data_IF_615970866552
#
_entry.id   IF_615970866552
#
_cell.length_a   1.000
_cell.length_b   1.000
_cell.length_c   1.000
_cell.angle_alpha   90.00
_cell.angle_beta   90.00
_cell.angle_gamma   90.00
#
_symmetry.space_group_name_H-M   'P 1'
#
loop_
_entity.id
_entity.type
_entity.pdbx_description
1 polymer ?
#
# COMPACT_ATOMS: atom_id res chain seq x y z
N UNK A 1 -27.08 -23.81 -16.92
CA UNK A 1 -27.80 -25.10 -17.59
C UNK A 1 -27.30 -25.38 -18.73
N UNK A 2 -26.68 -24.26 -19.96
CA UNK A 2 -25.77 -24.75 -21.09
C UNK A 2 -24.54 -26.01 -20.53
N UNK A 3 -23.61 -25.47 -19.89
CA UNK A 3 -22.78 -26.21 -19.38
C UNK A 3 -22.96 -27.56 -18.76
N UNK A 4 -24.49 -27.50 -18.26
CA UNK A 4 -24.65 -28.98 -17.54
C UNK A 4 -24.84 -30.19 -18.59
N UNK A 5 -25.66 -29.64 -19.80
CA UNK A 5 -25.77 -30.33 -21.11
C UNK A 5 -24.71 -30.97 -21.72
N UNK A 6 -23.14 -30.87 -21.29
CA UNK A 6 -22.84 -31.41 -21.87
C UNK A 6 -21.76 -32.66 -20.69
N UNK A 7 -22.26 -32.78 -19.76
CA UNK A 7 -22.02 -33.67 -18.45
C UNK A 7 -21.88 -35.05 -18.85
N UNK A 8 -22.73 -35.27 -19.73
CA UNK A 8 -23.03 -36.83 -20.16
C UNK A 8 -22.32 -37.00 -21.25
N UNK A 9 -21.83 -36.14 -22.14
CA UNK A 9 -21.09 -36.31 -23.64
C UNK A 9 -19.94 -37.54 -23.56
N UNK A 10 -18.87 -37.22 -22.48
CA UNK A 10 -18.12 -37.86 -22.33
C UNK A 10 -18.37 -39.46 -21.74
N UNK A 11 -19.01 -39.76 -21.13
CA UNK A 11 -19.10 -41.11 -20.73
C UNK A 11 -20.11 -41.75 -21.28
N UNK A 12 -21.28 -40.80 -22.80
CA UNK A 12 -21.62 -41.48 -23.60
C UNK A 12 -20.69 -41.80 -24.90
N UNK A 13 -19.93 -40.80 -25.08
CA UNK A 13 -18.76 -41.13 -26.26
C UNK A 13 -17.82 -42.26 -25.48
N UNK A 14 -17.76 -42.59 -24.64
CA UNK A 14 -16.67 -43.86 -23.83
C UNK A 14 -17.23 -45.29 -24.29
N UNK A 15 -18.87 -45.34 -23.80
CA UNK A 15 -19.51 -46.23 -23.84
C UNK A 15 -20.60 -46.85 -25.17
N UNK A 16 -20.45 -45.82 -26.17
CA UNK A 16 -21.21 -45.74 -27.30
C UNK A 16 -20.67 -45.21 -28.20
N UNK A 17 -20.94 -46.00 -29.16
CA UNK A 17 -19.79 -45.83 -30.63
C UNK A 17 -21.08 -44.49 -31.30
N UNK A 18 -20.90 -43.54 -31.27
CA UNK A 18 -21.67 -42.46 -31.15
C UNK A 18 -20.88 -41.12 -31.96
N UNK A 19 -21.49 -40.29 -33.04
CA UNK A 19 -20.71 -39.05 -33.17
C UNK A 19 -20.44 -38.07 -31.81
N UNK A 20 -19.57 -37.24 -31.39
CA UNK A 20 -19.37 -36.31 -30.79
C UNK A 20 -20.47 -35.34 -30.52
N UNK A 21 -20.85 -35.08 -31.79
CA UNK A 21 -22.03 -34.27 -31.94
C UNK A 21 -23.59 -34.93 -31.22
N UNK A 22 -23.57 -35.77 -31.67
CA UNK A 22 -24.79 -36.90 -31.43
C UNK A 22 -24.87 -36.89 -30.09
N UNK A 23 -23.72 -37.03 -29.17
CA UNK A 23 -23.18 -37.55 -27.68
C UNK A 23 -23.91 -36.66 -27.18
N UNK A 24 -23.44 -34.89 -27.42
CA UNK A 24 -23.62 -33.73 -27.09
C UNK A 24 -24.97 -33.50 -26.58
N UNK A 25 -26.01 -33.97 -28.03
CA UNK A 25 -27.41 -34.07 -28.23
C UNK A 25 -28.15 -34.86 -27.54
N UNK A 26 -27.80 -36.49 -27.01
CA UNK A 26 -28.09 -37.03 -26.01
C UNK A 26 -27.81 -36.96 -24.94
N UNK A 27 -26.40 -36.05 -24.66
CA UNK A 27 -26.64 -35.85 -23.07
C UNK A 27 -26.80 -34.48 -22.75
N UNK A 28 -28.09 -33.42 -23.69
CA UNK A 28 -28.06 -32.47 -23.05
C UNK A 28 -30.17 -32.47 -23.14
N UNK A 29 -30.32 -33.93 -24.15
CA UNK A 29 -31.77 -34.46 -23.63
C UNK A 29 -32.01 -34.76 -22.06
N UNK A 30 -30.94 -35.88 -21.73
CA UNK A 30 -30.83 -36.51 -20.62
C UNK A 30 -30.33 -36.04 -19.62
N UNK A 31 -29.71 -34.86 -19.41
CA UNK A 31 -29.79 -33.95 -18.51
C UNK A 31 -30.30 -33.05 -18.33
N UNK A 32 -31.73 -32.37 -19.05
CA UNK A 32 -32.75 -31.60 -18.68
C UNK A 32 -33.68 -32.22 -18.58
N UNK A 33 -33.94 -33.70 -18.85
CA UNK A 33 -34.67 -34.44 -18.39
C UNK A 33 -35.40 -34.49 -16.51
N UNK A 34 -33.45 -34.36 -16.12
CA UNK A 34 -33.84 -34.83 -14.59
C UNK A 34 -32.19 -33.95 -13.97
N UNK A 35 -32.50 -32.84 -14.20
CA UNK A 35 -31.91 -31.82 -13.87
C UNK A 35 -31.76 -31.53 -11.65
N UNK A 36 -33.27 -32.11 -11.52
CA UNK A 36 -33.50 -32.49 -10.53
C UNK A 36 -32.81 -33.41 -9.26
N UNK A 37 -32.25 -34.52 -10.20
CA UNK A 37 -31.81 -35.45 -9.68
C UNK A 37 -30.01 -35.30 -9.60
N UNK A 38 -29.82 -34.78 -10.98
CA UNK A 38 -28.42 -34.66 -11.22
C UNK A 38 -27.58 -33.09 -10.46
N UNK A 39 -28.42 -32.67 -10.11
CA UNK A 39 -27.91 -30.75 -9.77
C UNK A 39 -27.81 -31.38 -8.23
N UNK A 40 -28.67 -31.54 -7.38
CA UNK A 40 -28.65 -31.76 -5.69
C UNK A 40 -26.95 -32.17 -5.51
N UNK A 41 -26.60 -33.68 -5.88
CA UNK A 41 -25.40 -34.08 -5.37
C UNK A 41 -24.12 -33.83 -5.59
N UNK A 42 -24.22 -33.00 -7.39
CA UNK A 42 -23.09 -31.82 -7.56
C UNK A 42 -22.94 -30.97 -6.77
N UNK A 43 -24.31 -30.17 -6.42
CA UNK A 43 -23.71 -28.90 -5.48
C UNK A 43 -23.18 -29.19 -4.34
N UNK A 44 -23.61 -30.51 -3.38
CA UNK A 44 -23.63 -30.70 -2.47
C UNK A 44 -21.68 -31.24 -2.37
N UNK A 45 -21.42 -31.77 -3.74
CA UNK A 45 -19.96 -32.41 -3.73
C UNK A 45 -19.23 -30.91 -3.83
N UNK A 46 -19.17 -29.85 -4.87
CA UNK A 46 -19.12 -28.46 -4.54
C UNK A 46 -18.75 -28.07 -3.48
N UNK A 47 -19.91 -27.82 -2.92
CA UNK A 47 -19.97 -27.15 -1.18
C UNK A 47 -19.20 -27.61 -0.10
N UNK A 48 -19.50 -29.55 -0.27
CA UNK A 48 -18.00 -30.13 0.69
C UNK A 48 -16.71 -29.95 0.33
N UNK A 49 -16.07 -29.97 -1.17
CA UNK A 49 -14.88 -29.61 -1.41
C UNK A 49 -14.71 -28.38 -1.67
N UNK A 50 -15.55 -27.58 -1.24
CA UNK A 50 -15.34 -25.63 -0.81
C UNK A 50 -14.80 -25.53 0.25
N UNK A 51 -15.56 -26.61 1.38
CA UNK A 51 -15.87 -25.87 2.62
C UNK A 51 -14.39 -26.31 3.49
N UNK A 52 -13.88 -28.19 2.65
CA UNK A 52 -12.58 -28.50 3.27
C UNK A 52 -11.78 -27.63 2.84
N UNK A 53 -11.65 -27.30 1.55
CA UNK A 53 -10.44 -26.28 1.07
C UNK A 53 -10.29 -25.01 1.99
N UNK A 54 -11.30 -24.61 2.36
CA UNK A 54 -11.55 -23.29 2.93
C UNK A 54 -11.11 -23.51 3.89
N UNK A 55 -11.40 -24.53 5.41
CA UNK A 55 -10.99 -24.98 6.62
C UNK A 55 -9.73 -25.34 6.09
N UNK A 56 -9.28 -25.96 5.06
CA UNK A 56 -7.02 -26.16 4.90
C UNK A 56 -6.67 -25.29 4.95
N UNK A 57 -6.94 -24.25 4.04
CA UNK A 57 -6.55 -22.68 3.66
C UNK A 57 -6.46 -21.83 4.57
N UNK A 58 -7.31 -22.04 6.49
CA UNK A 58 -7.24 -21.53 7.41
C UNK A 58 -6.60 -21.79 8.68
N UNK A 59 -6.34 -23.14 8.19
CA UNK A 59 -5.71 -24.10 9.27
C UNK A 59 -3.94 -23.26 8.90
N UNK A 60 -3.82 -23.67 7.57
CA UNK A 60 -2.54 -23.39 6.65
C UNK A 60 -2.23 -21.84 7.19
N UNK A 61 -2.95 -20.42 7.06
CA UNK A 61 -2.78 -19.55 7.42
C UNK A 61 -2.62 -18.87 8.81
N UNK A 62 -3.21 -19.89 9.46
CA UNK A 62 -3.09 -19.81 11.07
C UNK A 62 -2.08 -20.51 11.57
N UNK A 63 -1.04 -21.17 11.21
CA UNK A 63 0.20 -22.00 10.83
C UNK A 63 0.91 -21.22 10.64
N UNK A 64 0.81 -20.51 9.68
CA UNK A 64 1.92 -19.78 8.89
C UNK A 64 1.94 -18.13 9.92
N UNK A 65 1.35 -17.90 10.55
CA UNK A 65 0.84 -16.38 11.50
C UNK A 65 1.55 -16.84 12.69
N UNK A 66 1.46 -18.07 13.24
CA UNK A 66 2.14 -18.24 14.39
C UNK A 66 3.50 -18.70 14.21
N UNK A 67 3.81 -19.37 12.85
CA UNK A 67 5.22 -19.56 12.35
C UNK A 67 5.70 -18.32 12.45
N UNK A 68 5.45 -17.42 11.72
CA UNK A 68 6.05 -16.38 11.60
C UNK A 68 6.14 -15.41 12.97
N UNK A 69 5.43 -15.31 13.93
CA UNK A 69 5.21 -15.14 15.40
C UNK A 69 6.36 -15.63 16.04
N UNK A 70 6.74 -17.38 15.89
CA UNK A 70 7.51 -17.76 16.39
C UNK A 70 8.85 -17.29 15.64
N UNK A 71 9.08 -17.43 14.36
CA UNK A 71 10.54 -17.05 13.72
C UNK A 71 11.46 -15.77 14.19
N UNK A 72 9.93 -14.48 14.74
CA UNK A 72 10.84 -13.60 14.78
C UNK A 72 11.06 -12.73 13.59
N UNK A 73 12.22 -11.95 13.77
CA UNK A 73 13.17 -11.66 12.30
C UNK A 73 13.79 -12.20 11.68
N UNK A 74 14.11 -13.51 12.48
CA UNK A 74 15.07 -14.66 11.49
C UNK A 74 14.84 -15.16 10.73
N UNK A 75 15.51 -14.67 9.64
CA UNK A 75 14.94 -15.28 7.89
C UNK A 75 15.60 -16.57 7.90
N UNK A 76 16.68 -16.76 8.30
CA UNK A 76 16.83 -18.36 8.20
C UNK A 76 15.88 -19.75 8.84
N UNK A 77 14.92 -18.48 9.60
CA UNK A 77 13.48 -18.99 10.03
C UNK A 77 12.46 -19.10 9.16
N UNK A 78 12.20 -17.62 9.00
CA UNK A 78 10.84 -17.17 7.96
C UNK A 78 10.59 -17.67 6.44
N UNK A 79 12.29 -17.86 6.12
CA UNK A 79 12.13 -18.00 4.62
C UNK A 79 11.43 -19.61 4.51
N UNK A 80 12.67 -20.66 5.12
CA UNK A 80 11.67 -22.15 5.01
C UNK A 80 10.57 -22.24 5.06
N UNK A 81 9.42 -21.18 5.88
CA UNK A 81 7.97 -21.40 6.72
C UNK A 81 7.51 -20.58 5.48
N UNK A 82 7.99 -19.68 4.67
CA UNK A 82 7.39 -18.93 3.39
C UNK A 82 7.42 -19.69 2.41
N UNK A 83 8.14 -20.56 1.78
CA UNK A 83 8.35 -21.43 1.34
C UNK A 83 7.33 -22.69 1.31
N UNK A 84 7.64 -23.44 2.40
CA UNK A 84 6.69 -24.27 2.83
C UNK A 84 5.11 -23.65 3.02
N UNK A 85 4.57 -22.35 2.85
CA UNK A 85 3.32 -22.09 3.30
C UNK A 85 2.92 -22.17 1.59
N UNK A 86 4.13 -21.73 1.09
CA UNK A 86 3.17 -20.99 -0.75
C UNK A 86 3.27 -22.45 -1.64
N UNK A 87 4.22 -23.97 -1.21
CA UNK A 87 4.19 -25.23 -1.88
C UNK A 87 2.90 -25.83 -1.51
N UNK A 88 3.04 -26.09 0.07
CA UNK A 88 1.99 -26.18 0.09
C UNK A 88 0.39 -25.76 0.26
N UNK A 89 0.13 -24.49 -0.26
CA UNK A 89 -0.93 -23.77 -0.68
C UNK A 89 -1.39 -24.02 -2.38
N UNK A 90 0.31 -23.94 -2.89
CA UNK A 90 0.07 -24.08 -4.43
C UNK A 90 -0.61 -26.18 -4.61
N UNK A 91 0.32 -26.82 -3.72
CA UNK A 91 -0.35 -28.62 -3.85
C UNK A 91 -1.71 -28.66 -3.23
N UNK A 92 -2.05 -27.65 -2.72
CA UNK A 92 -3.49 -28.04 -1.83
C UNK A 92 -4.97 -27.30 -3.03
N UNK A 93 -4.26 -26.42 -3.99
CA UNK A 93 -5.06 -26.01 -5.09
C UNK A 93 -4.96 -26.97 -5.78
N UNK A 94 -3.96 -27.78 -6.27
CA UNK A 94 -3.76 -28.31 -7.35
C UNK A 94 -4.46 -29.84 -7.15
N UNK A 95 -4.57 -30.29 -5.45
CA UNK A 95 -5.28 -31.28 -5.06
C UNK A 95 -7.15 -31.06 -5.29
N UNK A 96 -6.69 -29.84 -5.05
CA UNK A 96 -8.81 -29.32 -5.03
C UNK A 96 -8.93 -29.16 -6.58
N UNK A 97 -8.49 -29.18 -7.44
CA UNK A 97 -8.67 -28.75 -9.02
C UNK A 97 -8.55 -30.24 -9.27
N UNK A 98 -8.33 -31.30 -8.64
CA UNK A 98 -7.85 -33.05 -9.13
C UNK A 98 -8.69 -33.44 -8.02
N UNK A 99 -9.41 -33.26 -7.38
CA UNK A 99 -10.34 -33.98 -6.63
C UNK A 99 -12.01 -33.13 -7.21
N UNK A 100 -11.60 -31.84 -7.50
CA UNK A 100 -12.94 -31.36 -7.81
C UNK A 100 -13.29 -31.82 -9.31
N UNK A 101 -12.34 -32.31 -10.28
CA UNK A 101 -12.49 -32.76 -11.53
C UNK A 101 -12.84 -34.01 -11.42
N UNK A 102 -11.93 -34.95 -10.69
CA UNK A 102 -12.32 -36.78 -10.42
C UNK A 102 -13.13 -36.84 -10.05
N UNK A 103 -13.72 -36.31 -8.77
CA UNK A 103 -15.38 -36.47 -8.20
C UNK A 103 -16.61 -35.92 -8.88
N UNK A 104 -16.24 -34.96 -9.73
CA UNK A 104 -17.30 -34.31 -10.58
C UNK A 104 -17.66 -35.53 -11.67
N UNK A 105 -16.47 -35.92 -12.27
CA UNK A 105 -16.43 -36.81 -13.61
C UNK A 105 -16.69 -38.23 -13.13
N UNK A 106 -16.35 -38.37 -11.85
CA UNK A 106 -17.03 -39.92 -11.21
C UNK A 106 -18.56 -40.02 -10.91
N UNK A 107 -19.05 -38.82 -10.21
CA UNK A 107 -20.14 -38.67 -10.11
C UNK A 107 -21.27 -38.52 -11.30
N UNK A 108 -20.41 -37.84 -12.46
CA UNK A 108 -21.55 -38.07 -13.80
C UNK A 108 -21.52 -39.29 -14.20
N UNK A 109 -20.27 -39.83 -14.58
CA UNK A 109 -20.40 -41.33 -15.03
C UNK A 109 -20.95 -42.20 -14.14
N UNK A 110 -21.28 -42.06 -13.11
CA UNK A 110 -22.39 -42.97 -12.14
C UNK A 110 -23.42 -42.71 -12.21
N UNK A 111 -23.78 -41.56 -12.12
CA UNK A 111 -25.97 -40.80 -12.44
C UNK A 111 -25.76 -41.35 -13.64
N UNK A 112 -24.94 -41.73 -14.83
CA UNK A 112 -25.26 -42.15 -16.07
C UNK A 112 -25.22 -43.27 -16.54
N UNK A 113 -24.13 -44.18 -16.18
CA UNK A 113 -24.50 -45.23 -15.75
C UNK A 113 -25.61 -46.11 -15.17
N UNK A 114 -26.16 -45.83 -14.24
CA UNK A 114 -27.10 -46.64 -13.26
C UNK A 114 -28.47 -46.37 -14.16
N UNK A 115 -27.90 -45.45 -15.41
CA UNK A 115 -29.70 -45.39 -16.50
C UNK A 115 -29.36 -45.76 -17.98
N UNK A 116 -27.99 -46.33 -18.38
CA UNK A 116 -27.71 -46.99 -19.58
C UNK A 116 -27.54 -48.60 -19.24
N UNK A 117 -28.60 -48.87 -20.25
CA UNK A 117 -28.81 -50.28 -20.16
C UNK A 117 -27.70 -51.20 -20.72
N UNK A 118 -26.65 -51.33 -19.43
CA UNK A 118 -25.30 -52.07 -19.76
C UNK A 118 -25.03 -53.70 -20.08
N UNK A 119 -26.73 -54.30 -20.06
CA UNK A 119 -26.19 -55.37 -20.66
C UNK A 119 -26.05 -55.74 -22.21
N UNK A 120 -25.85 -54.52 -23.07
CA UNK A 120 -25.80 -54.13 -24.29
C UNK A 120 -24.66 -54.13 -24.90
N UNK A 121 -23.66 -53.16 -23.74
CA UNK A 121 -22.40 -52.78 -23.88
C UNK A 121 -21.54 -54.21 -24.06
N UNK A 122 -20.93 -53.97 -24.85
CA UNK A 122 -19.39 -54.83 -25.29
C UNK A 122 -18.42 -54.13 -24.71
N UNK A 123 -18.00 -54.41 -23.75
CA UNK A 123 -16.53 -53.62 -23.57
C UNK A 123 -15.38 -53.51 -24.58
N UNK A 124 -14.95 -52.52 -25.55
CA UNK A 124 -14.43 -52.46 -26.69
C UNK A 124 -13.22 -53.20 -26.44
N UNK A 125 -13.37 -54.16 -27.45
CA UNK A 125 -12.54 -55.36 -27.49
C UNK A 125 -10.70 -54.89 -27.02
N UNK A 126 -10.27 -55.08 -26.13
CA UNK A 126 -8.74 -55.20 -26.13
C UNK A 126 -8.34 -53.95 -26.27
N UNK A 127 -8.28 -53.21 -25.41
CA UNK A 127 -7.43 -51.90 -24.62
C UNK A 127 -7.23 -52.26 -22.56
N UNK A 128 -6.73 -53.85 -22.97
CA UNK A 128 -5.77 -53.66 -21.62
C UNK A 128 -5.13 -52.72 -21.82
N UNK A 129 -4.71 -51.68 -20.64
CA UNK A 129 -3.83 -50.75 -20.55
C UNK A 129 -2.78 -51.56 -20.07
N UNK A 130 -1.81 -51.84 -21.20
CA UNK A 130 -0.54 -52.38 -20.81
C UNK A 130 0.02 -51.49 -19.60
N UNK A 131 0.64 -51.91 -19.08
CA UNK A 131 2.04 -51.57 -18.22
C UNK A 131 2.91 -50.08 -19.04
N UNK A 132 2.89 -50.76 -20.42
CA UNK A 132 3.47 -49.50 -20.76
C UNK A 132 3.01 -48.16 -21.03
N UNK A 133 1.51 -48.52 -20.88
CA UNK A 133 0.48 -47.02 -21.02
C UNK A 133 0.23 -46.21 -19.91
N UNK A 134 0.71 -46.77 -18.81
CA UNK A 134 0.66 -45.92 -17.15
C UNK A 134 1.95 -45.21 -17.11
N UNK A 135 3.01 -45.70 -17.81
CA UNK A 135 3.95 -44.99 -17.60
C UNK A 135 4.39 -44.15 -18.96
N UNK A 136 3.50 -43.81 -19.69
CA UNK A 136 3.28 -43.10 -20.69
C UNK A 136 2.70 -41.58 -20.14
N UNK A 137 1.41 -41.94 -19.48
CA UNK A 137 0.90 -40.87 -18.60
C UNK A 137 1.47 -40.23 -17.36
N UNK A 138 2.20 -40.80 -16.44
CA UNK A 138 3.10 -40.47 -15.55
C UNK A 138 3.86 -39.34 -16.25
N UNK A 139 4.76 -39.74 -16.98
CA UNK A 139 6.14 -38.72 -17.61
C UNK A 139 5.47 -37.10 -17.60
N UNK A 140 4.34 -37.32 -18.70
CA UNK A 140 3.86 -35.67 -18.64
C UNK A 140 3.39 -35.17 -17.59
N UNK A 141 2.64 -35.62 -16.96
CA UNK A 141 1.95 -35.45 -15.68
C UNK A 141 2.99 -35.03 -14.73
N UNK A 142 4.49 -35.52 -14.95
CA UNK A 142 5.41 -35.28 -14.05
C UNK A 142 5.97 -34.07 -14.23
N UNK A 143 5.97 -33.78 -15.46
CA UNK A 143 6.56 -32.84 -16.37
C UNK A 143 5.80 -30.99 -16.31
N UNK A 144 4.15 -31.59 -16.30
CA UNK A 144 3.24 -30.67 -15.93
C UNK A 144 3.59 -29.81 -14.37
N UNK A 145 3.42 -30.82 -13.45
CA UNK A 145 3.93 -30.55 -12.30
C UNK A 145 5.48 -29.71 -11.97
N UNK A 146 6.30 -30.23 -12.55
CA UNK A 146 7.63 -29.34 -12.65
C UNK A 146 7.23 -28.14 -13.23
N UNK A 147 6.61 -27.96 -14.34
CA UNK A 147 6.56 -26.65 -14.61
C UNK A 147 5.30 -26.13 -14.35
N UNK A 148 4.27 -26.52 -13.01
CA UNK A 148 3.74 -25.78 -12.49
C UNK A 148 4.66 -25.18 -11.29
N UNK A 149 5.57 -26.12 -10.28
CA UNK A 149 6.20 -25.94 -9.35
C UNK A 149 7.38 -24.85 -10.08
N UNK A 150 8.56 -24.56 -10.96
CA UNK A 150 8.93 -23.93 -12.01
C UNK A 150 7.89 -22.29 -12.23
N UNK A 151 6.80 -21.92 -12.53
CA UNK A 151 5.91 -20.96 -12.67
C UNK A 151 6.07 -20.36 -11.46
N UNK A 152 5.25 -21.19 -10.20
CA UNK A 152 4.92 -21.06 -8.89
C UNK A 152 6.61 -20.06 -7.91
N UNK A 153 7.02 -21.16 -8.64
CA UNK A 153 8.90 -20.75 -7.83
C UNK A 153 8.96 -18.88 -8.42
N UNK A 154 8.92 -19.00 -9.92
CA UNK A 154 9.18 -17.88 -10.74
C UNK A 154 8.31 -16.69 -10.19
N UNK A 155 7.09 -17.16 -9.87
CA UNK A 155 6.04 -16.08 -9.76
C UNK A 155 6.36 -15.34 -8.30
N UNK A 156 6.56 -16.41 -7.54
CA UNK A 156 7.02 -15.83 -6.02
C UNK A 156 8.41 -15.17 -6.00
N UNK A 157 9.27 -15.51 -6.65
CA UNK A 157 10.60 -14.91 -6.73
C UNK A 157 10.41 -13.39 -7.65
N UNK A 158 9.51 -13.13 -8.58
CA UNK A 158 9.27 -11.75 -8.82
C UNK A 158 8.46 -11.04 -7.75
N UNK A 159 7.38 -11.64 -7.50
CA UNK A 159 6.61 -11.13 -6.20
C UNK A 159 7.87 -10.35 -5.36
N UNK A 160 8.99 -11.21 -4.81
CA UNK A 160 9.53 -11.16 -3.80
C UNK A 160 10.53 -10.22 -3.97
N UNK A 161 11.33 -9.79 -5.27
CA UNK A 161 12.21 -8.97 -6.13
C UNK A 161 11.46 -7.52 -6.20
N UNK A 162 9.99 -7.48 -6.22
CA UNK A 162 9.30 -6.12 -6.37
C UNK A 162 8.91 -5.79 -5.14
N UNK A 163 8.65 -6.60 -4.08
CA UNK A 163 8.68 -6.22 -2.58
C UNK A 163 9.83 -5.57 -1.73
N UNK A 164 11.00 -5.96 -2.59
CA UNK A 164 12.62 -5.39 -2.18
C UNK A 164 12.67 -4.24 -2.78
N UNK A 165 12.31 -3.71 -3.68
CA UNK A 165 12.71 -2.02 -4.40
C UNK A 165 12.68 -0.79 -3.42
N UNK A 166 13.81 -0.49 -3.04
CA UNK A 166 13.79 0.49 -2.51
C UNK A 166 12.80 1.97 -2.93
N UNK A 167 12.25 1.95 -2.18
CA UNK A 167 11.45 3.36 -2.62
C UNK A 167 11.85 4.56 -1.04
N UNK A 168 12.86 5.49 -1.94
CA UNK A 168 13.42 6.09 -1.66
C UNK A 168 12.33 7.10 -1.08
N UNK A 169 12.33 6.90 0.65
CA UNK A 169 11.02 7.45 1.32
C UNK A 169 11.96 8.98 1.62
N UNK A 170 11.50 10.05 1.38
CA UNK A 170 11.87 11.51 1.80
C UNK A 170 11.62 11.94 3.27
N UNK A 171 12.57 12.87 3.42
CA UNK A 171 12.99 13.19 5.31
C UNK A 171 12.08 14.25 5.02
N UNK A 172 11.22 14.49 6.17
CA UNK A 172 10.51 16.07 6.33
C UNK A 172 10.75 16.43 7.76
N UNK A 173 11.36 17.23 7.77
CA UNK A 173 11.53 18.15 9.66
C UNK A 173 10.24 18.49 9.69
N UNK A 174 9.56 18.43 10.42
CA UNK A 174 8.06 19.06 11.08
C UNK A 174 8.01 20.23 12.03
N UNK A 175 8.07 21.25 11.37
CA UNK A 175 8.50 22.79 11.92
C UNK A 175 10.16 22.82 11.72
N UNK A 176 10.92 22.57 11.40
CA UNK A 176 12.17 22.09 11.70
C UNK A 176 12.87 20.83 11.95
N UNK A 177 13.47 20.95 12.92
CA UNK A 177 14.19 19.35 13.58
C UNK A 177 13.33 20.00 15.16
N UNK A 178 12.07 19.80 15.24
CA UNK A 178 11.28 20.06 16.66
C UNK A 178 11.39 19.83 17.58
N UNK A 179 12.16 18.18 17.54
CA UNK A 179 12.49 17.48 18.66
C UNK A 179 14.22 18.02 19.16
N UNK A 180 15.42 19.14 18.70
CA UNK A 180 16.60 19.28 18.87
C UNK A 180 16.51 21.36 19.37
N UNK A 181 15.51 21.61 18.52
CA UNK A 181 15.28 23.22 18.86
C UNK A 181 14.30 23.37 18.58
N UNK A 182 13.73 24.96 18.99
CA UNK A 182 12.56 25.11 19.12
C UNK A 182 11.45 25.16 17.57
N UNK A 183 10.24 24.92 17.52
CA UNK A 183 9.97 24.70 16.23
C UNK A 183 9.90 26.38 15.67
N UNK A 184 9.79 26.04 14.77
CA UNK A 184 9.46 26.92 13.24
C UNK A 184 10.56 28.36 13.68
N UNK A 185 12.25 28.09 14.22
CA UNK A 185 13.14 28.89 14.06
C UNK A 185 14.02 29.24 13.50
N UNK A 186 15.10 29.48 13.13
CA UNK A 186 16.16 29.44 12.21
C UNK A 186 17.35 28.10 12.80
N UNK A 187 17.10 28.05 13.89
CA UNK A 187 17.81 27.27 14.69
C UNK A 187 17.43 25.52 14.62
N UNK A 188 16.25 25.60 13.84
CA UNK A 188 15.29 24.16 14.23
C UNK A 188 15.61 24.43 12.34
N UNK A 189 15.73 25.07 11.58
CA UNK A 189 15.63 24.93 9.97
C UNK A 189 17.52 24.68 9.82
N UNK A 190 18.16 24.83 10.61
CA UNK A 190 19.89 24.38 10.64
C UNK A 190 19.39 23.19 11.17
N UNK A 191 19.08 22.52 12.36
CA UNK A 191 19.66 21.46 12.71
C UNK A 191 18.86 20.49 11.42
N UNK A 192 17.95 20.37 10.84
CA UNK A 192 16.99 19.75 9.91
C UNK A 192 18.32 19.69 9.11
N UNK A 193 18.75 20.78 8.14
CA UNK A 193 19.75 20.58 7.06
C UNK A 193 20.79 20.07 8.03
N UNK A 194 21.29 19.58 9.09
CA UNK A 194 22.25 19.28 9.44
C UNK A 194 21.95 17.53 9.45
N UNK A 195 20.80 17.14 9.84
CA UNK A 195 20.32 15.98 9.62
C UNK A 195 20.23 15.25 8.71
N UNK A 196 20.11 16.29 7.25
CA UNK A 196 20.35 15.86 6.22
C UNK A 196 18.64 15.56 5.53
N UNK A 197 17.69 16.26 6.38
CA UNK A 197 16.01 16.41 5.77
C UNK A 197 15.92 17.13 4.56
N UNK A 198 15.11 15.90 3.56
CA UNK A 198 14.77 16.53 2.14
C UNK A 198 14.03 17.77 2.21
N UNK A 199 13.26 18.26 3.06
CA UNK A 199 12.36 19.08 3.25
C UNK A 199 12.48 20.04 4.74
N UNK A 200 12.31 21.12 4.72
CA UNK A 200 12.07 21.47 6.39
C UNK A 200 10.53 21.78 6.21
N UNK A 201 8.95 21.04 6.30
CA UNK A 201 7.85 21.96 6.90
C UNK A 201 8.15 23.09 7.50
N UNK A 202 6.97 24.15 7.53
CA UNK A 202 7.04 25.26 8.15
C UNK A 202 5.35 25.84 7.85
N UNK A 203 4.84 26.68 8.55
CA UNK A 203 4.02 26.92 8.67
C UNK A 203 3.68 28.61 8.44
N UNK A 204 3.13 29.12 7.42
CA UNK A 204 2.84 30.99 7.29
C UNK A 204 1.84 31.73 7.16
N UNK A 205 2.22 32.33 8.10
CA UNK A 205 1.16 33.23 8.41
C UNK A 205 1.22 34.74 7.47
N UNK A 206 0.28 35.62 7.69
CA UNK A 206 0.64 36.68 7.54
C UNK A 206 0.58 38.05 8.17
N UNK A 207 1.36 39.07 8.45
CA UNK A 207 1.16 40.20 9.41
C UNK A 207 0.85 40.96 9.17
N UNK A 208 0.58 42.35 10.09
CA UNK A 208 -0.57 43.68 9.85
C UNK A 208 0.19 44.44 9.02
N UNK A 209 1.53 44.39 8.37
CA UNK A 209 2.24 45.04 7.74
C UNK A 209 2.71 44.25 6.12
N UNK A 210 1.58 42.80 6.18
CA UNK A 210 1.64 42.34 5.17
C UNK A 210 3.30 41.25 4.59
N UNK A 211 4.13 41.08 5.64
CA UNK A 211 4.86 40.11 5.82
C UNK A 211 4.49 38.85 5.91
N UNK A 212 5.61 37.95 4.85
CA UNK A 212 5.11 36.83 5.67
C UNK A 212 5.82 35.69 6.68
N UNK A 213 5.37 35.97 7.57
CA UNK A 213 5.90 35.12 9.11
C UNK A 213 5.75 33.40 9.14
N UNK A 214 6.87 32.76 9.61
CA UNK A 214 6.56 31.30 9.51
C UNK A 214 6.63 31.49 11.75
N UNK A 215 5.06 30.96 12.10
CA UNK A 215 4.60 30.69 13.20
C UNK A 215 3.33 29.62 12.88
N UNK A 216 3.20 28.49 13.33
CA UNK A 216 1.88 27.58 13.53
C UNK A 216 0.85 28.36 14.12
N UNK A 217 0.99 28.83 15.53
CA UNK A 217 -0.09 29.07 15.84
C UNK A 217 -0.60 30.54 15.28
N UNK A 218 -1.90 30.74 15.73
CA UNK A 218 -2.61 32.07 15.60
C UNK A 218 -2.11 33.37 16.54
N UNK A 219 -1.40 32.85 17.47
CA UNK A 219 -0.67 34.09 18.44
C UNK A 219 0.63 33.69 19.12
N UNK A 220 1.41 34.18 19.90
CA UNK A 220 2.29 33.81 20.42
C UNK A 220 2.72 33.16 22.01
N UNK A 221 1.33 33.03 21.91
CA UNK A 221 0.96 32.62 23.72
C UNK A 221 2.20 31.35 24.08
N UNK A 222 1.83 30.23 23.54
CA UNK A 222 2.64 29.05 23.70
C UNK A 222 4.52 29.13 23.89
N UNK A 223 4.75 29.67 22.72
CA UNK A 223 6.00 29.67 22.68
C UNK A 223 6.99 31.10 23.33
N UNK A 224 6.59 32.28 23.43
CA UNK A 224 6.87 33.31 23.71
C UNK A 224 5.93 34.07 24.82
N UNK A 225 4.87 33.58 25.26
CA UNK A 225 4.31 34.22 26.66
C UNK A 225 3.06 35.02 26.06
N UNK A 226 3.22 35.69 24.44
CA UNK A 226 2.67 36.88 23.98
C UNK A 226 1.36 36.40 23.46
N UNK A 227 -0.26 36.93 23.85
CA UNK A 227 -1.42 36.77 23.52
C UNK A 227 -2.09 37.49 22.37
N UNK A 228 -1.28 38.05 22.12
CA UNK A 228 -1.44 38.76 20.41
C UNK A 228 -1.39 37.99 19.44
N UNK A 229 -2.30 38.03 18.65
CA UNK A 229 -1.89 37.19 17.43
C UNK A 229 -1.55 38.17 15.97
N UNK A 230 -0.69 37.01 15.10
CA UNK A 230 -0.04 37.16 14.44
C UNK A 230 -0.80 38.18 13.19
N UNK A 231 -2.03 38.00 13.26
CA UNK A 231 -2.40 39.01 12.33
C UNK A 231 -2.30 40.83 12.91
N UNK A 232 -2.47 40.81 13.89
CA UNK A 232 -2.49 41.92 14.29
C UNK A 232 -1.08 42.95 15.06
N UNK A 233 -0.46 42.18 14.68
CA UNK A 233 1.36 42.67 14.53
C UNK A 233 2.09 42.93 13.34
N UNK A 234 2.91 43.68 13.35
CA UNK A 234 3.84 43.22 12.24
C UNK A 234 5.21 42.86 12.48
N UNK A 235 5.95 42.73 11.49
CA UNK A 235 6.92 41.53 11.77
C UNK A 235 7.90 42.07 12.32
N UNK A 236 8.42 43.34 12.50
CA UNK A 236 9.22 43.68 13.66
C UNK A 236 8.61 43.63 15.39
N UNK A 237 7.30 43.79 15.25
CA UNK A 237 6.63 43.19 16.83
C UNK A 237 6.94 41.78 17.42
N UNK A 238 6.70 41.25 15.94
CA UNK A 238 6.82 39.46 16.52
C UNK A 238 8.14 38.93 16.01
N UNK A 239 9.01 39.71 15.77
CA UNK A 239 11.04 39.89 15.87
C UNK A 239 10.93 39.81 16.67
N UNK A 240 10.55 40.94 17.72
CA UNK A 240 10.93 41.48 19.10
C UNK A 240 10.47 40.13 20.24
N UNK A 241 9.66 39.20 19.90
CA UNK A 241 9.54 38.20 21.12
C UNK A 241 10.12 37.08 20.74
N UNK A 242 11.23 36.69 21.92
CA UNK A 242 11.60 35.69 22.26
C UNK A 242 10.93 34.37 22.10
N UNK A 243 10.81 33.44 21.41
CA UNK A 243 9.99 31.87 21.19
C UNK A 243 11.35 30.87 21.42
N UNK A 244 12.69 31.05 21.58
CA UNK A 244 13.22 29.88 21.86
C UNK A 244 13.44 29.52 23.21
N UNK A 245 13.53 30.58 24.28
CA UNK A 245 14.11 30.70 25.77
C UNK A 245 13.00 29.43 26.67
N UNK A 246 11.83 29.55 26.06
CA UNK A 246 10.86 28.81 26.81
C UNK A 246 10.71 27.47 26.50
N UNK A 247 11.41 26.92 25.88
CA UNK A 247 12.04 25.77 24.83
C UNK A 247 13.47 25.15 25.51
N UNK A 248 14.27 25.75 25.64
CA UNK A 248 15.54 25.55 26.41
C UNK A 248 16.18 27.11 26.02
N UNK A 249 16.66 27.28 27.80
CA UNK A 249 18.11 28.85 27.53
C UNK A 249 18.79 28.71 26.57
N UNK A 250 19.72 27.94 26.09
CA UNK A 250 20.56 28.00 25.25
C UNK A 250 19.86 28.27 23.69
N UNK A 251 18.67 28.49 23.33
CA UNK A 251 17.78 29.01 22.50
C UNK A 251 17.13 30.25 22.71
N UNK A 252 17.45 31.11 24.03
CA UNK A 252 17.56 32.26 24.14
C UNK A 252 17.86 33.57 23.33
N UNK A 253 16.68 34.43 22.36
CA UNK A 253 16.96 35.58 21.17
C UNK A 253 16.57 34.44 19.66
N UNK A 254 16.14 33.59 19.51
CA UNK A 254 15.05 32.62 18.72
C UNK A 254 14.42 33.35 18.68
N UNK A 255 13.84 34.21 17.81
CA UNK A 255 12.50 34.78 17.27
C UNK A 255 11.74 34.34 15.78
N UNK A 256 10.53 34.42 15.56
CA UNK A 256 9.93 33.88 14.15
C UNK A 256 10.56 34.47 13.52
N UNK A 257 10.75 33.82 12.37
CA UNK A 257 11.74 34.30 11.07
C UNK A 257 10.38 34.92 9.66
N UNK A 258 10.56 35.38 9.40
CA UNK A 258 10.06 35.80 7.76
C UNK A 258 10.53 34.51 6.77
N UNK A 259 9.78 34.31 5.91
CA UNK A 259 9.49 33.30 4.69
C UNK A 259 11.27 33.48 3.89
N UNK A 260 11.51 34.92 3.85
CA UNK A 260 12.75 35.26 3.09
C UNK A 260 14.04 34.86 4.05
N UNK A 261 14.09 35.14 5.07
CA UNK A 261 14.90 34.94 6.08
C UNK A 261 15.02 32.96 5.79
N UNK A 262 13.82 32.25 5.98
CA UNK A 262 14.20 31.06 5.67
C UNK A 262 15.01 30.53 4.67
N UNK A 263 13.93 31.59 3.45
CA UNK A 263 14.31 30.74 2.00
C UNK A 263 16.18 31.34 1.82
N UNK A 264 16.67 32.30 2.48
CA UNK A 264 17.87 32.40 2.19
C UNK A 264 19.07 31.68 2.67
N UNK A 265 18.65 31.04 3.98
CA UNK A 265 19.54 29.89 4.45
C UNK A 265 19.08 28.98 4.29
N UNK A 266 18.23 27.87 3.20
CA UNK A 266 17.72 26.80 2.99
C UNK A 266 18.25 26.57 1.18
N UNK A 267 18.66 27.58 0.73
CA UNK A 267 18.35 27.96 -0.86
C UNK A 267 19.73 27.18 -1.39
N UNK A 268 19.41 25.84 -1.94
CA UNK A 268 20.39 25.65 -3.16
C UNK A 268 20.52 23.99 -1.69
N UNK A 269 20.16 23.80 -0.84
CA UNK A 269 21.01 22.75 0.20
C UNK A 269 19.94 22.21 0.79
N UNK A 270 18.02 22.55 0.79
CA UNK A 270 17.06 21.77 1.63
C UNK A 270 16.06 22.28 0.31
N UNK A 271 14.56 21.70 0.39
CA UNK A 271 13.80 21.94 0.08
C UNK A 271 12.66 22.50 0.93
N UNK A 272 11.62 23.00 0.86
CA UNK A 272 11.05 23.72 1.77
C UNK A 272 9.27 23.14 1.29
N UNK A 273 8.87 22.63 2.19
CA UNK A 273 6.91 22.65 2.74
C UNK A 273 6.51 23.53 3.46
N UNK A 274 5.96 24.09 2.81
CA UNK A 274 5.37 25.67 3.17
C UNK A 274 3.52 25.56 3.20
N UNK A 275 3.54 24.80 4.82
CA UNK A 275 1.92 25.13 5.18
C UNK A 275 1.11 26.08 5.21
N UNK A 276 0.39 26.67 4.27
CA UNK A 276 -0.54 27.75 4.20
C UNK A 276 -1.62 27.78 5.56
N UNK A 277 -1.58 28.75 6.43
CA UNK A 277 -2.12 27.95 7.63
C UNK A 277 -2.87 29.16 7.98
N UNK A 278 -4.59 29.23 7.76
CA UNK A 278 -5.85 29.36 8.02
C UNK A 278 -5.94 29.52 8.98
N UNK A 279 -5.49 30.38 10.59
CA UNK A 279 -6.06 30.49 11.60
C UNK A 279 -7.20 31.53 11.37
N UNK A 280 -7.27 32.76 10.72
CA UNK A 280 -8.14 33.43 10.25
C UNK A 280 -8.08 33.32 9.28
N UNK A 281 -9.44 33.92 8.22
CA UNK A 281 -9.92 34.04 7.05
C UNK A 281 -8.88 35.35 6.10
N UNK A 282 -7.82 34.54 5.93
CA UNK A 282 -7.04 35.57 5.11
C UNK A 282 -6.50 35.96 3.14
N UNK A 283 -7.74 35.91 2.44
CA UNK A 283 -7.42 36.03 0.94
C UNK A 283 -6.20 36.35 0.39
N UNK A 284 -5.43 36.99 0.85
CA UNK A 284 -3.97 37.61 0.71
C UNK A 284 -2.82 36.61 0.93
N UNK A 285 -3.23 35.95 1.70
CA UNK A 285 -2.34 34.81 2.14
C UNK A 285 -1.07 34.24 1.05
N UNK A 286 -2.46 33.37 0.09
CA UNK A 286 -1.63 32.93 -1.19
C UNK A 286 -1.37 33.84 -2.51
N UNK A 287 -1.62 34.90 -2.41
CA UNK A 287 -0.84 35.57 -3.64
C UNK A 287 0.43 36.04 -2.92
N UNK A 288 0.53 36.12 -1.76
CA UNK A 288 1.58 37.33 -1.03
C UNK A 288 2.66 36.23 -0.67
N UNK A 289 2.36 34.99 -0.60
CA UNK A 289 3.47 33.78 -1.32
C UNK A 289 4.16 33.35 -2.10
N UNK A 290 3.13 33.49 -2.97
CA UNK A 290 3.35 33.06 -4.40
C UNK A 290 4.18 34.23 -5.03
N UNK A 291 3.73 35.46 -4.72
CA UNK A 291 4.89 36.66 -5.15
C UNK A 291 6.45 36.76 -4.94
N UNK A 292 6.14 36.49 -3.50
CA UNK A 292 7.34 35.91 -3.05
C UNK A 292 8.26 35.25 -3.03
N UNK A 293 7.48 33.80 -3.20
CA UNK A 293 8.56 32.65 -3.75
C UNK A 293 9.09 33.81 -5.72
N UNK A 294 8.34 33.98 -6.30
CA UNK A 294 8.24 34.07 -7.85
C UNK A 294 9.92 35.28 -7.53
N UNK A 295 9.64 36.31 -6.73
CA UNK A 295 10.71 37.18 -6.34
C UNK A 295 12.05 36.42 -6.03
N UNK A 296 11.69 35.90 -5.19
CA UNK A 296 13.01 34.67 -4.09
C UNK A 296 14.06 33.86 -5.41
N UNK A 297 12.98 33.62 -6.40
CA UNK A 297 13.44 32.54 -7.84
C UNK A 297 13.82 31.25 -6.90
N UNK A 298 12.70 31.02 -5.87
CA UNK A 298 12.54 29.36 -5.12
C UNK A 298 11.60 28.25 -5.56
N UNK A 299 10.72 28.89 -6.64
CA UNK A 299 9.73 28.18 -7.62
C UNK A 299 9.73 26.11 -7.25
N UNK A 300 11.42 25.92 -7.47
CA UNK A 300 11.97 24.66 -7.87
C UNK A 300 12.17 23.87 -6.61
N UNK A 301 12.23 24.75 -5.39
CA UNK A 301 12.62 24.26 -3.97
C UNK A 301 11.23 24.25 -3.15
N UNK A 302 10.24 24.48 -3.79
CA UNK A 302 9.60 24.35 -2.73
C UNK A 302 7.82 23.56 -3.16
N UNK A 303 7.17 22.71 -1.93
CA UNK A 303 6.32 22.32 -2.35
C UNK A 303 4.92 23.15 -1.01
N UNK A 304 3.55 23.39 -1.56
CA UNK A 304 2.39 24.10 -0.65
C UNK A 304 1.77 23.00 -0.34
N UNK A 305 1.38 22.87 1.23
CA UNK A 305 0.64 22.27 1.51
C UNK A 305 -0.44 23.39 2.59
N UNK A 306 -2.31 22.81 2.58
CA UNK A 306 -3.12 23.40 3.43
C UNK A 306 -3.94 22.16 3.79
N UNK A 307 -5.05 22.65 4.89
CA UNK A 307 -5.92 22.01 4.78
C UNK A 307 -7.10 22.55 4.28
N UNK A 308 -7.20 23.72 3.82
CA UNK A 308 -7.62 24.64 3.27
C UNK A 308 -7.66 23.97 1.43
N UNK A 309 -8.63 23.37 1.30
CA UNK A 309 -8.46 22.96 -0.52
C UNK A 309 -8.97 24.08 -1.09
N UNK A 310 -9.59 25.11 -1.12
CA UNK A 310 -9.77 26.18 -1.76
C UNK A 310 -8.48 27.05 -1.90
N UNK A 311 -7.59 27.19 -1.02
CA UNK A 311 -6.37 28.13 -1.34
C UNK A 311 -5.24 27.39 -1.88
N UNK A 312 -5.34 25.65 -2.03
CA UNK A 312 -4.84 25.22 -3.16
C UNK A 312 -5.30 25.56 -4.27
N UNK A 313 -6.37 25.09 -4.73
CA UNK A 313 -6.73 25.35 -5.99
C UNK A 313 -6.29 27.29 -6.75
N UNK A 314 -6.39 27.99 -5.60
CA UNK A 314 -5.83 29.41 -5.73
C UNK A 314 -4.45 29.54 -6.12
N UNK A 315 -3.55 28.66 -5.55
CA UNK A 315 -2.09 28.06 -6.03
C UNK A 315 -2.16 27.50 -7.24
N UNK A 316 -2.54 26.81 -7.46
CA UNK A 316 -3.06 26.11 -8.66
C UNK A 316 -2.66 26.97 -10.01
N UNK A 317 -3.73 28.15 -9.74
CA UNK A 317 -4.38 29.02 -10.72
C UNK A 317 -3.55 30.02 -10.69
N UNK A 318 -2.48 30.69 -10.03
CA UNK A 318 -1.68 31.47 -9.80
C UNK A 318 -0.32 31.29 -9.59
N UNK A 319 -0.07 29.70 -10.21
CA UNK A 319 1.33 29.22 -10.20
C UNK A 319 1.10 27.95 -10.36
N UNK A 320 0.63 26.95 -11.66
CA UNK A 320 0.44 25.46 -11.79
C UNK A 320 1.51 24.79 -11.71
N UNK A 321 2.64 25.15 -12.11
CA UNK A 321 4.16 24.65 -11.70
C UNK A 321 4.77 24.11 -10.14
N UNK A 322 3.77 24.96 -8.97
CA UNK A 322 4.26 24.81 -7.80
C UNK A 322 3.17 23.14 -6.98
N UNK A 323 4.27 22.37 -6.80
CA UNK A 323 3.31 20.84 -6.25
C UNK A 323 2.75 21.30 -5.08
N UNK A 324 1.49 20.47 -5.23
CA UNK A 324 0.49 21.02 -4.04
C UNK A 324 0.07 19.86 -3.41
N UNK A 325 -0.01 19.92 -2.29
CA UNK A 325 -0.29 18.76 -0.65
C UNK A 325 -1.46 19.23 -0.11
N UNK A 326 -2.52 18.29 -0.26
CA UNK A 326 -3.94 18.77 0.59
C UNK A 326 -3.85 17.71 1.64
N UNK A 327 -3.71 18.54 3.02
CA UNK A 327 -3.43 18.23 4.22
C UNK A 327 -5.06 17.61 5.23
N UNK A 328 -5.01 15.98 5.17
CA UNK A 328 -6.36 15.51 5.43
C UNK A 328 -6.05 14.96 7.13
N UNK A 329 -6.69 15.67 7.54
CA UNK A 329 -7.11 15.46 9.43
C UNK A 329 -8.30 14.44 9.35
N UNK A 330 -9.30 14.47 8.59
CA UNK A 330 -10.69 13.83 8.95
C UNK A 330 -10.86 13.01 6.93
N UNK A 331 -11.20 12.33 7.16
CA UNK A 331 -11.54 11.19 5.87
C UNK A 331 -12.84 11.65 5.75
N UNK A 332 -13.68 12.75 5.34
CA UNK A 332 -15.10 13.07 5.33
C UNK A 332 -14.62 12.70 3.89
N UNK A 333 -15.45 11.87 2.85
CA UNK A 333 -15.58 11.53 1.54
C UNK A 333 -14.52 10.72 0.87
N UNK A 334 -13.93 10.76 -0.48
CA UNK A 334 -13.11 10.23 -1.42
C UNK A 334 -11.92 11.23 -1.03
N UNK A 335 -11.09 11.23 -1.07
CA UNK A 335 -9.62 11.47 -0.14
C UNK A 335 -8.76 11.51 -1.92
N UNK A 336 -9.18 10.79 -2.79
CA UNK A 336 -8.17 10.81 -3.96
C UNK A 336 -9.24 11.42 -5.21
N UNK A 337 -10.16 12.26 -5.16
CA UNK A 337 -10.44 13.00 -5.80
C UNK A 337 -10.02 14.50 -5.30
N UNK A 338 -9.14 14.74 -4.59
CA UNK A 338 -8.31 15.86 -4.68
C UNK A 338 -7.44 15.64 -6.03
N UNK A 339 -7.51 17.06 -6.51
CA UNK A 339 -6.38 17.54 -7.62
C UNK A 339 -5.12 17.81 -7.24
N UNK A 340 -4.67 17.72 -5.70
CA UNK A 340 -3.78 17.98 -5.43
C UNK A 340 -2.55 17.13 -5.47
N UNK A 341 -1.01 17.12 -6.16
CA UNK A 341 -0.45 16.45 -6.48
C UNK A 341 -0.23 15.30 -5.41
N UNK A 342 -0.43 15.78 -4.05
CA UNK A 342 -0.18 14.31 -2.94
C UNK A 342 -0.94 14.93 -1.97
N UNK A 343 -1.24 13.91 -0.89
CA UNK A 343 -2.02 13.65 0.26
C UNK A 343 -1.02 13.82 1.30
N UNK A 344 -1.13 14.79 2.27
CA UNK A 344 -0.75 14.51 3.43
C UNK A 344 -1.40 14.44 4.62
N UNK A 345 -1.51 13.17 4.78
CA UNK A 345 -2.05 12.19 5.92
C UNK A 345 -1.61 12.28 7.15
N UNK A 346 -3.09 11.76 8.00
CA UNK A 346 -2.31 11.07 9.92
C UNK A 346 -1.66 9.76 9.37
N UNK A 347 -0.66 9.48 9.83
CA UNK A 347 0.17 8.11 10.03
C UNK A 347 -0.56 6.74 10.50
N UNK A 348 -2.04 7.41 10.86
CA UNK A 348 -2.90 6.30 11.47
C UNK A 348 -4.13 5.91 10.22
N UNK A 349 -4.26 6.84 9.58
CA UNK A 349 -4.88 6.51 8.12
C UNK A 349 -4.05 6.00 6.95
N UNK A 350 -3.05 6.16 6.69
CA UNK A 350 -2.01 5.58 6.03
C UNK A 350 -2.14 4.34 5.53
N UNK A 351 -3.31 3.33 5.38
CA UNK A 351 -2.88 2.08 5.09
C UNK A 351 -1.80 1.56 3.59
N UNK A 352 -1.73 0.20 3.86
CA UNK A 352 -0.83 0.10 2.53
C UNK A 352 -2.12 0.26 1.34
N UNK A 353 -3.18 -0.51 1.44
CA UNK A 353 -4.62 -0.23 0.47
C UNK A 353 -4.47 1.41 -0.08
N UNK A 354 -4.50 2.14 1.11
CA UNK A 354 -4.61 3.97 0.75
C UNK A 354 -3.62 4.47 -0.22
N UNK A 355 -2.48 3.92 -0.04
CA UNK A 355 -1.29 3.82 -0.73
C UNK A 355 -0.83 3.69 -2.03
N UNK A 356 -1.33 2.32 -2.37
CA UNK A 356 -1.48 2.33 -3.76
C UNK A 356 -2.57 2.18 -4.38
N UNK A 357 -3.73 2.72 -4.25
CA UNK A 357 -4.73 3.75 -4.53
C UNK A 357 -4.48 5.01 -4.89
N UNK A 358 -3.80 6.23 -3.88
CA UNK A 358 -3.24 7.22 -4.23
C UNK A 358 -2.46 6.90 -5.26
N UNK A 359 -0.89 6.24 -5.08
CA UNK A 359 0.13 5.77 -6.41
C UNK A 359 -0.92 5.18 -7.66
N UNK A 360 -1.72 4.76 -7.61
CA UNK A 360 -2.92 4.38 -8.79
C UNK A 360 -3.24 5.69 -9.29
N UNK A 361 -3.65 6.29 -8.78
CA UNK A 361 -4.14 7.72 -9.01
C UNK A 361 -3.02 9.09 -9.90
N UNK A 362 -2.05 8.65 -9.35
CA UNK A 362 -0.77 9.15 -10.12
C UNK A 362 -0.23 10.50 -8.69
N UNK A 363 -0.83 9.70 -7.41
CA UNK A 363 -0.78 11.06 -6.59
C UNK A 363 0.44 10.52 -5.42
N UNK A 364 1.16 11.25 -5.03
CA UNK A 364 1.77 11.07 -3.72
C UNK A 364 1.28 10.48 -2.47
N UNK A 365 1.86 10.45 -1.00
CA UNK A 365 1.53 10.66 0.14
C UNK A 365 2.28 10.56 1.30
N UNK A 366 2.04 11.20 1.69
CA UNK A 366 3.49 12.01 2.89
C UNK A 366 2.33 11.79 4.35
N UNK A 367 3.47 11.73 5.22
CA UNK A 367 2.47 11.14 6.57
C UNK A 367 3.22 11.98 7.59
N UNK A 368 2.14 12.18 8.92
CA UNK A 368 2.38 13.37 9.73
C UNK A 368 1.75 12.69 11.05
N UNK A 369 2.16 13.32 12.01
CA UNK A 369 3.28 13.16 12.54
C UNK A 369 4.29 12.34 12.96
N UNK A 370 5.11 11.76 12.56
CA UNK A 370 6.04 9.85 12.87
C UNK A 370 7.30 10.42 13.68
N UNK A 371 7.04 10.24 15.06
CA UNK A 371 8.07 10.41 15.98
C UNK A 371 8.21 8.72 16.76
N UNK A 372 7.80 7.92 16.06
CA UNK A 372 8.25 6.41 16.78
C UNK A 372 8.89 5.53 15.81
N UNK A 373 10.15 4.62 15.91
CA UNK A 373 11.23 4.04 15.24
C UNK A 373 9.80 3.34 14.85
N UNK A 374 9.37 2.30 15.22
CA UNK A 374 8.54 1.61 14.57
C UNK A 374 7.09 1.88 13.50
N UNK A 375 6.55 2.93 13.80
CA UNK A 375 5.80 3.45 13.10
C UNK A 375 6.83 4.36 11.78
N UNK A 376 7.47 4.88 11.91
CA UNK A 376 8.21 5.25 10.49
C UNK A 376 8.86 3.96 9.67
N UNK A 377 9.27 2.36 10.40
CA UNK A 377 9.44 1.65 9.70
C UNK A 377 8.19 1.23 9.18
N UNK A 378 7.24 0.93 9.48
CA UNK A 378 5.84 0.69 9.12
C UNK A 378 5.46 1.63 7.51
N UNK A 379 5.53 3.07 7.93
CA UNK A 379 4.90 3.87 6.91
C UNK A 379 5.82 3.55 5.85
N UNK A 380 7.58 3.52 5.69
CA UNK A 380 8.21 2.97 4.73
C UNK A 380 7.85 1.85 3.85
N UNK A 381 7.53 0.59 4.58
CA UNK A 381 7.15 -0.45 4.37
C UNK A 381 6.15 -0.53 3.58
N UNK A 382 5.11 0.23 4.00
CA UNK A 382 3.83 1.05 3.23
C UNK A 382 3.81 1.45 1.69
N UNK A 383 4.84 2.06 1.32
CA UNK A 383 5.14 2.71 0.77
C UNK A 383 5.02 4.07 0.32
N UNK A 384 4.76 4.93 1.49
CA UNK A 384 4.37 6.19 1.91
C UNK A 384 5.71 6.88 1.17
N UNK A 385 5.78 7.92 -0.07
CA UNK A 385 6.62 8.90 -0.35
C UNK A 385 7.52 9.45 0.53
N UNK A 386 7.15 10.38 1.92
CA UNK A 386 7.56 11.08 2.40
C UNK A 386 7.05 10.93 3.94
N UNK A 387 7.97 10.99 5.11
CA UNK A 387 7.59 10.90 6.50
C UNK A 387 8.07 12.56 6.96
N UNK A 388 6.63 12.78 7.60
CA UNK A 388 6.79 14.28 8.18
C UNK A 388 7.07 13.97 9.42
N UNK A 389 8.50 14.50 10.56
CA UNK A 389 9.13 14.11 11.68
C UNK A 389 9.18 15.14 12.69
N UNK A 390 9.33 14.99 13.91
CA UNK A 390 10.09 16.09 14.59
C UNK A 390 11.03 15.62 15.15
N UNK A 391 11.75 14.62 14.79
CA UNK A 391 13.35 13.71 14.58
C UNK A 391 13.56 13.29 13.41
N UNK A 392 14.11 14.36 12.24
CA UNK A 392 14.76 13.68 11.65
C UNK A 392 16.00 12.81 11.22
N UNK A 393 16.64 12.87 12.33
CA UNK A 393 18.10 11.95 12.80
C UNK A 393 17.67 11.10 13.24
N UNK A 394 16.39 10.97 13.86
CA UNK A 394 15.85 9.57 13.87
C UNK A 394 15.42 8.66 12.99
N UNK A 395 15.00 9.23 12.13
CA UNK A 395 14.19 8.86 10.72
C UNK A 395 15.20 8.61 10.01
N UNK A 396 16.38 9.09 9.43
CA UNK A 396 17.44 9.15 8.99
C UNK A 396 18.53 7.41 9.68
N UNK A 397 18.45 7.75 11.02
CA UNK A 397 19.22 6.18 11.75
C UNK A 397 18.12 4.76 10.95
N UNK A 398 16.41 4.98 11.07
CA UNK A 398 16.19 4.06 10.66
C UNK A 398 15.93 3.60 9.63
N UNK A 399 15.75 4.93 8.11
CA UNK A 399 16.08 4.57 6.84
C UNK A 399 17.59 3.58 6.75
N UNK A 400 18.32 4.02 7.40
CA UNK A 400 19.88 3.31 6.95
C UNK A 400 19.72 2.12 7.53
N UNK A 401 19.71 1.79 9.37
CA UNK A 401 19.25 0.20 9.40
C UNK A 401 18.44 -0.15 8.60
N UNK A 402 17.45 -0.09 8.11
CA UNK A 402 16.46 -0.63 7.41
C UNK A 402 17.45 -1.02 5.60
N UNK A 403 18.28 -0.05 5.53
CA UNK A 403 18.91 -0.18 4.06
C UNK A 403 19.60 -1.43 4.43
N UNK A 404 20.82 -1.54 6.01
CA UNK A 404 21.37 -2.52 6.30
C UNK A 404 20.98 -3.62 6.00
N UNK A 405 19.34 -4.48 6.18
CA UNK A 405 18.91 -5.35 6.50
C UNK A 405 19.36 -5.77 4.88
N UNK A 406 19.71 -7.60 4.75
CA UNK A 406 19.39 -8.19 3.85
C UNK A 406 17.90 -8.23 2.81
N UNK A 407 18.30 -8.89 1.78
CA UNK A 407 16.93 -8.71 0.62
C UNK A 407 15.65 -10.05 2.11
N UNK A 408 16.03 -11.14 2.72
CA UNK A 408 15.25 -11.69 2.93
C UNK A 408 14.68 -11.11 4.29
N UNK A 409 15.17 -9.78 4.99
CA UNK A 409 14.99 -9.42 6.25
C UNK A 409 14.63 -8.49 5.76
N UNK A 410 14.53 -7.68 5.00
CA UNK A 410 12.97 -6.75 4.44
C UNK A 410 12.12 -7.73 3.98
N UNK A 411 11.90 -8.83 3.32
CA UNK A 411 10.83 -9.41 2.76
C UNK A 411 10.14 -9.63 3.87
N UNK A 412 10.75 -10.20 5.29
CA UNK A 412 10.13 -10.74 6.43
C UNK A 412 9.75 -9.69 7.22
N UNK A 413 9.67 -8.47 7.07
CA UNK A 413 9.54 -7.14 7.20
C UNK A 413 8.57 -6.73 7.13
N UNK A 414 8.00 -6.60 5.61
CA UNK A 414 7.16 -5.93 4.87
C UNK A 414 5.99 -7.50 5.14
N UNK A 415 6.22 -8.91 4.91
CA UNK A 415 5.28 -9.55 5.13
C UNK A 415 4.25 -9.02 6.86
N UNK A 416 4.91 -8.85 7.57
CA UNK A 416 4.62 -8.19 8.92
C UNK A 416 4.01 -6.67 8.87
N UNK A 417 3.94 -6.27 8.12
CA UNK A 417 3.07 -4.71 8.29
C UNK A 417 2.35 -4.78 7.50
N UNK A 418 1.95 -5.42 6.03
CA UNK A 418 1.23 -5.35 4.87
C UNK A 418 -0.24 -6.55 5.93
#
# INVERSE_FOLDING_TARGET
IASLCWLGAVPILMFRDVSPARALEESAALTRARLQEIVPPLVLWWLMLTAAATAIAWVCRFAADAGLDWAGIDVRRVLPLVTVYLTVSAFGAFLYGALWFAGHQFLVTRLFAERVDTTTLEPPAGRAMDEAGSRSIARPVLAGLAALFVIAAGTAWIIAARLVMDTGVAITAHRGASASAPENTMAAFRAAMEAGATYAELAVQRTADGRILVLHDADVLRMGGDPRKVKDLTAAELQAIDIGRKYDPKFTGEVPPTLEEVIALVRGRMKINVELKYNVPDPGLVPAVIDLLKREAFLDQVVITSLDYAALKQVESLEPRLPTGHIVTAAVGNVLRSEADFLSLNSARASASLVRKAHAAGKGVHVWTVNKPEVMLRMIERGVDNVITDDPVLLARVIEERRALSRPELLGLRLRVL
#
